data_IF_114559363201
#
_entry.id   IF_114559363201
#
_cell.length_a   1.000
_cell.length_b   1.000
_cell.length_c   1.000
_cell.angle_alpha   90.00
_cell.angle_beta   90.00
_cell.angle_gamma   90.00
#
_symmetry.space_group_name_H-M   'P 1'
#
loop_
_entity.id
_entity.type
_entity.pdbx_description
1 polymer ?
#
# COMPACT_ATOMS: atom_id res chain seq x y z
N UNK A 1 -6.89 -10.89 -22.19
CA UNK A 1 -6.69 -12.63 -22.00
C UNK A 1 -7.77 -12.87 -20.70
N UNK A 2 -7.58 -11.89 -20.04
CA UNK A 2 -8.02 -12.14 -18.33
C UNK A 2 -9.31 -12.54 -18.22
N UNK A 3 -10.37 -12.14 -19.28
CA UNK A 3 -11.77 -12.23 -19.20
C UNK A 3 -12.31 -13.73 -19.38
N UNK A 4 -11.04 -14.54 -20.00
CA UNK A 4 -11.47 -15.91 -20.45
C UNK A 4 -11.15 -16.96 -19.36
N UNK A 5 -10.40 -16.46 -18.19
CA UNK A 5 -10.27 -17.35 -16.72
C UNK A 5 -11.89 -17.40 -16.17
N UNK A 6 -11.76 -18.64 -15.61
CA UNK A 6 -13.46 -18.54 -14.88
C UNK A 6 -13.20 -17.45 -13.73
N UNK A 7 -14.38 -17.27 -12.82
CA UNK A 7 -14.25 -16.27 -11.70
C UNK A 7 -13.37 -16.52 -10.92
N UNK A 8 -13.63 -17.71 -10.68
CA UNK A 8 -13.13 -17.99 -9.28
C UNK A 8 -10.96 -17.81 -9.30
N UNK A 9 -10.66 -18.27 -10.14
CA UNK A 9 -9.07 -17.75 -10.37
C UNK A 9 -8.77 -16.60 -10.91
N UNK A 10 -10.26 -15.50 -11.32
CA UNK A 10 -9.66 -13.78 -11.41
C UNK A 10 -9.96 -13.40 -10.18
N UNK A 11 -11.08 -13.80 -9.25
CA UNK A 11 -10.78 -13.56 -7.66
C UNK A 11 -9.40 -13.92 -7.08
N UNK A 12 -8.68 -15.37 -7.18
CA UNK A 12 -7.14 -15.27 -6.80
C UNK A 12 -6.65 -14.66 -7.38
N UNK A 13 -6.52 -14.01 -8.43
CA UNK A 13 -5.55 -12.78 -8.93
C UNK A 13 -5.35 -11.48 -8.47
N UNK A 14 -6.87 -11.10 -7.78
CA UNK A 14 -7.81 -9.52 -7.48
C UNK A 14 -6.61 -9.81 -6.28
N UNK A 15 -6.70 -10.70 -5.09
CA UNK A 15 -6.32 -11.25 -3.87
C UNK A 15 -4.92 -11.22 -4.15
N UNK A 16 -3.97 -10.82 -5.11
CA UNK A 16 -2.42 -10.36 -5.47
C UNK A 16 -2.32 -9.12 -5.63
N UNK A 17 -3.38 -8.24 -6.08
CA UNK A 17 -3.35 -6.82 -6.26
C UNK A 17 -3.20 -5.77 -5.17
N UNK A 18 -2.92 -4.95 -5.18
CA UNK A 18 -2.96 -3.42 -4.35
C UNK A 18 -4.19 -3.05 -4.53
N UNK A 19 -4.60 -2.47 -3.67
CA UNK A 19 -6.00 -1.57 -3.66
C UNK A 19 -5.98 -0.78 -5.27
N UNK A 20 -5.16 0.14 -5.14
CA UNK A 20 -4.75 1.34 -6.25
C UNK A 20 -5.15 0.22 -7.67
N UNK A 21 -4.53 -0.84 -7.77
CA UNK A 21 -4.55 -1.21 -8.96
C UNK A 21 -5.65 -2.31 -9.36
N UNK A 22 -6.29 -2.34 -8.18
CA UNK A 22 -8.11 -3.44 -8.26
C UNK A 22 -9.06 -1.98 -8.34
N UNK A 23 -8.07 -0.65 -8.72
CA UNK A 23 -8.79 0.73 -8.72
C UNK A 23 -8.97 1.08 -10.38
N UNK A 24 -7.75 0.56 -10.61
CA UNK A 24 -7.66 1.05 -12.11
C UNK A 24 -8.39 -0.53 -12.59
N UNK A 25 -8.14 -1.83 -12.26
CA UNK A 25 -8.83 -3.02 -13.24
C UNK A 25 -10.36 -2.40 -13.25
N UNK A 26 -11.11 -1.66 -12.18
CA UNK A 26 -12.89 -1.90 -12.54
C UNK A 26 -12.52 -0.43 -12.87
N UNK A 27 -11.97 0.71 -13.32
CA UNK A 27 -11.93 1.58 -14.31
C UNK A 27 -11.92 0.86 -16.23
N UNK A 28 -10.92 -0.12 -16.18
CA UNK A 28 -10.87 -0.67 -17.79
C UNK A 28 -12.01 -1.43 -17.76
N UNK A 29 -12.78 -1.97 -17.25
CA UNK A 29 -14.15 -2.98 -17.33
C UNK A 29 -15.16 -2.86 -17.00
N UNK A 30 -16.39 -3.31 -17.08
CA UNK A 30 -17.49 -3.20 -16.65
C UNK A 30 -17.42 -4.49 -15.83
N UNK A 31 -17.49 -5.72 -16.35
CA UNK A 31 -17.25 -6.91 -15.95
C UNK A 31 -16.30 -7.07 -14.22
N UNK A 32 -14.86 -6.62 -14.50
CA UNK A 32 -13.94 -6.93 -14.07
C UNK A 32 -14.65 -5.95 -12.94
N UNK A 33 -15.10 -4.39 -12.92
CA UNK A 33 -15.78 -3.71 -11.80
C UNK A 33 -16.61 -4.51 -11.39
N UNK A 34 -17.64 -5.34 -11.91
CA UNK A 34 -19.03 -5.89 -11.23
C UNK A 34 -18.24 -6.27 -10.23
N UNK A 35 -17.02 -7.92 -10.72
CA UNK A 35 -16.46 -8.90 -9.58
C UNK A 35 -16.04 -8.52 -8.44
N UNK A 36 -14.79 -7.46 -8.62
CA UNK A 36 -14.40 -6.41 -7.76
C UNK A 36 -15.31 -5.67 -6.48
N UNK A 37 -16.19 -5.50 -6.69
CA UNK A 37 -17.64 -4.15 -6.11
C UNK A 37 -18.49 -5.60 -5.54
N UNK A 38 -18.54 -6.58 -5.71
CA UNK A 38 -19.46 -7.48 -5.32
C UNK A 38 -18.52 -8.18 -4.10
N UNK A 39 -17.09 -8.29 -4.94
CA UNK A 39 -16.63 -9.08 -3.67
C UNK A 39 -15.91 -8.17 -2.68
N UNK A 40 -16.63 -7.38 -1.83
CA UNK A 40 -15.55 -5.88 -1.00
C UNK A 40 -14.75 -6.49 -0.39
N UNK A 41 -14.43 -8.08 0.55
CA UNK A 41 -13.24 -8.63 1.25
C UNK A 41 -11.67 -8.56 0.10
N UNK A 42 -11.83 -8.70 -1.20
CA UNK A 42 -10.66 -8.41 -1.71
C UNK A 42 -10.40 -7.46 -2.54
N UNK A 43 -10.96 -6.28 -2.05
CA UNK A 43 -10.04 -4.73 -1.91
C UNK A 43 -10.43 -4.70 -0.54
N UNK A 44 -11.13 -4.21 0.26
CA UNK A 44 -11.04 -4.34 1.81
C UNK A 44 -9.66 -4.86 2.77
N UNK A 45 -9.05 -5.83 1.98
CA UNK A 45 -8.19 -6.75 2.39
C UNK A 45 -6.92 -6.20 1.45
N UNK A 46 -6.67 -5.61 0.80
CA UNK A 46 -5.52 -5.08 -0.28
C UNK A 46 -5.02 -4.46 0.64
N UNK A 47 -3.40 -4.59 0.00
CA UNK A 47 -2.20 -3.67 0.36
C UNK A 47 -2.94 -2.13 -0.02
N UNK A 48 -2.69 -1.17 0.25
CA UNK A 48 -2.74 0.25 0.72
C UNK A 48 -4.36 0.64 0.42
N UNK A 49 -5.10 -0.62 0.72
CA UNK A 49 -6.92 0.16 1.29
C UNK A 49 -7.15 0.58 2.54
N UNK A 50 -7.99 1.88 3.01
CA UNK A 50 -8.01 2.43 3.99
C UNK A 50 -9.81 2.25 4.26
N UNK A 51 -9.86 1.84 4.89
CA UNK A 51 -11.01 2.12 5.59
C UNK A 51 -11.16 3.30 6.45
N UNK A 52 -12.37 4.58 5.81
CA UNK A 52 -12.56 5.43 7.35
C UNK A 52 -12.90 4.75 8.11
N UNK A 53 -12.33 4.20 9.27
CA UNK A 53 -12.98 4.18 10.48
C UNK A 53 -12.84 5.43 11.39
N UNK A 54 -14.19 5.70 12.19
CA UNK A 54 -14.22 7.03 12.76
C UNK A 54 -13.67 7.53 13.58
N UNK A 55 -12.42 6.47 13.74
CA UNK A 55 -11.21 7.10 14.76
C UNK A 55 -10.82 8.41 14.81
N UNK A 56 -11.00 9.05 13.66
CA UNK A 56 -9.82 10.45 13.45
C UNK A 56 -11.24 11.67 13.41
N UNK A 57 -12.84 11.23 13.23
CA UNK A 57 -13.57 12.24 12.87
C UNK A 57 -13.75 12.52 11.76
N UNK A 58 -13.55 11.80 10.84
CA UNK A 58 -13.81 11.76 9.72
C UNK A 58 -15.54 11.22 9.65
N UNK A 59 -16.56 11.65 9.09
CA UNK A 59 -18.23 11.44 8.41
C UNK A 59 -17.91 9.42 7.96
N UNK A 60 -18.46 8.97 9.04
CA UNK A 60 -18.70 7.45 8.66
C UNK A 60 -19.48 6.93 8.02
N UNK A 61 -18.25 7.14 6.50
CA UNK A 61 -19.09 6.74 5.30
C UNK A 61 -19.14 4.92 5.93
N UNK A 62 -19.92 4.25 5.54
CA UNK A 62 -19.84 3.14 6.02
C UNK A 62 -20.05 2.40 4.50
N UNK A 63 -19.34 2.78 3.73
CA UNK A 63 -19.54 2.52 2.18
C UNK A 63 -17.83 1.89 1.98
N UNK A 64 -18.37 0.35 2.39
CA UNK A 64 -17.67 -0.45 1.44
C UNK A 64 -17.55 -0.21 -0.23
N UNK A 65 -17.00 1.04 -0.27
CA UNK A 65 -16.28 1.33 -2.15
C UNK A 65 -15.13 1.48 -2.17
N UNK A 66 -14.75 0.74 -3.63
CA UNK A 66 -13.25 0.80 -3.48
C UNK A 66 -13.71 2.36 -4.91
N UNK A 67 -12.71 3.71 -4.03
CA UNK A 67 -12.75 4.76 -4.61
C UNK A 67 -11.06 5.22 -4.54
N UNK A 68 -10.80 6.49 -5.19
CA UNK A 68 -9.29 6.74 -5.17
C UNK A 68 -9.42 7.53 -3.36
N UNK A 69 -10.64 8.04 -2.76
CA UNK A 69 -10.26 8.15 -1.64
C UNK A 69 -10.14 7.32 -0.16
N UNK A 70 -10.45 5.77 -1.18
CA UNK A 70 -10.00 5.09 0.07
C UNK A 70 -8.81 4.24 -0.07
N UNK A 71 -7.93 4.59 -0.75
CA UNK A 71 -6.30 4.28 -1.13
C UNK A 71 -5.49 5.71 0.10
N UNK A 72 -4.95 4.58 0.58
CA UNK A 72 -4.25 5.27 1.80
C UNK A 72 -2.67 5.26 1.32
N UNK A 73 -2.25 4.03 0.60
CA UNK A 73 -1.07 4.06 -0.35
C UNK A 73 -0.83 3.19 -1.32
N UNK A 74 -0.31 4.46 -1.78
CA UNK A 74 0.56 3.41 -3.09
C UNK A 74 1.34 2.94 -3.31
N UNK A 75 1.82 1.74 -4.22
CA UNK A 75 3.31 0.76 -3.87
C UNK A 75 4.35 1.64 -4.49
N UNK A 76 5.91 1.98 -4.02
CA UNK A 76 6.49 2.05 -5.58
C UNK A 76 6.21 1.05 -6.97
N UNK A 77 5.84 0.22 -6.74
CA UNK A 77 5.87 -1.00 -7.87
C UNK A 77 4.79 -0.39 -8.83
N UNK A 78 3.36 0.02 -8.46
CA UNK A 78 2.57 0.68 -9.06
C UNK A 78 2.85 2.32 -9.71
N UNK A 79 3.37 2.91 -9.19
CA UNK A 79 3.70 4.09 -9.81
C UNK A 79 4.47 3.61 -10.55
N UNK A 80 5.95 2.63 -10.24
CA UNK A 80 6.46 2.37 -11.74
C UNK A 80 5.54 2.12 -12.68
N UNK A 81 5.22 1.56 -12.87
CA UNK A 81 4.38 1.12 -13.99
C UNK A 81 3.43 2.29 -14.37
N UNK A 82 3.45 3.29 -13.84
CA UNK A 82 2.71 4.42 -14.39
C UNK A 82 3.13 5.03 -15.11
N UNK A 83 4.29 5.45 -14.15
CA UNK A 83 5.50 6.34 -14.73
C UNK A 83 6.62 5.94 -15.13
N UNK A 84 6.96 4.44 -15.93
CA UNK A 84 7.55 3.71 -16.60
C UNK A 84 9.41 4.30 -15.85
N UNK A 85 9.97 4.16 -16.38
CA UNK A 85 11.38 4.71 -16.21
C UNK A 85 11.91 6.55 -15.22
N UNK A 86 10.50 7.34 -15.88
CA UNK A 86 10.87 8.38 -15.21
C UNK A 86 10.55 8.82 -13.82
N UNK A 87 10.58 7.38 -13.32
CA UNK A 87 10.12 7.04 -11.64
C UNK A 87 11.67 7.50 -10.81
N UNK A 88 12.75 7.61 -11.42
CA UNK A 88 14.21 8.31 -11.11
C UNK A 88 13.91 9.79 -10.32
N UNK A 89 13.06 10.12 -11.30
CA UNK A 89 12.69 11.80 -11.01
C UNK A 89 11.93 11.95 -9.80
N UNK A 90 10.89 11.66 -10.19
CA UNK A 90 9.79 11.31 -8.77
C UNK A 90 10.24 10.80 -7.37
N UNK A 91 11.39 10.14 -7.59
CA UNK A 91 12.28 9.03 -6.30
C UNK A 91 13.21 10.79 -5.62
N UNK A 92 13.66 11.45 -5.98
CA UNK A 92 14.47 12.83 -6.55
C UNK A 92 14.00 13.66 -5.30
N UNK A 93 12.72 13.99 -6.29
CA UNK A 93 11.64 15.32 -5.95
C UNK A 93 11.20 15.03 -4.34
N UNK A 94 10.51 13.15 -4.27
CA UNK A 94 10.16 13.10 -2.94
C UNK A 94 11.14 13.06 -1.75
N UNK A 95 12.29 12.38 -2.07
CA UNK A 95 13.08 13.13 -0.80
C UNK A 95 13.81 14.19 -0.72
N UNK A 96 13.57 15.10 -1.79
CA UNK A 96 13.78 16.46 -1.39
C UNK A 96 12.59 17.51 -1.05
N UNK A 97 11.61 16.69 -1.31
CA UNK A 97 10.23 17.34 -0.54
C UNK A 97 10.45 16.77 1.01
N UNK A 98 10.50 15.34 1.18
CA UNK A 98 11.12 15.27 2.40
C UNK A 98 12.03 15.93 3.41
N UNK A 99 13.03 15.94 2.89
CA UNK A 99 13.94 17.09 3.44
C UNK A 99 13.85 18.36 3.73
N UNK A 100 12.51 18.80 2.69
CA UNK A 100 11.90 19.84 3.29
C UNK A 100 10.97 19.92 4.46
N UNK A 101 9.94 18.85 4.25
CA UNK A 101 9.14 18.59 5.51
C UNK A 101 9.33 18.71 6.46
N UNK A 102 10.78 17.62 7.09
CA UNK A 102 11.50 17.14 8.23
C UNK A 102 12.22 18.32 7.95
N UNK A 103 12.81 19.27 8.06
CA UNK A 103 13.54 20.71 7.56
C UNK A 103 13.55 21.24 9.52
N UNK A 104 14.61 20.95 10.12
CA UNK A 104 14.88 21.57 11.49
C UNK A 104 14.01 21.33 12.84
N UNK A 105 13.60 20.21 12.25
CA UNK A 105 12.55 19.68 13.55
C UNK A 105 13.75 19.50 14.57
N UNK A 106 13.86 19.69 16.22
CA UNK A 106 14.66 19.04 16.98
C UNK A 106 14.67 17.83 17.69
N UNK A 107 13.68 16.92 16.62
CA UNK A 107 13.43 15.76 16.59
C UNK A 107 14.59 14.51 17.22
N UNK A 108 14.70 14.45 17.69
CA UNK A 108 16.16 13.15 17.80
C UNK A 108 16.71 12.17 16.92
N UNK A 109 17.73 11.93 16.86
CA UNK A 109 18.25 11.80 15.33
C UNK A 109 17.43 10.58 15.10
N UNK A 110 17.07 9.25 15.79
CA UNK A 110 16.23 8.10 16.55
C UNK A 110 15.30 7.86 15.35
N UNK A 111 14.25 9.31 15.83
CA UNK A 111 12.96 9.40 15.18
C UNK A 111 12.68 9.66 14.09
N UNK A 112 14.29 9.99 13.32
CA UNK A 112 14.23 10.96 11.61
C UNK A 112 14.23 9.54 10.95
N UNK A 113 15.12 8.50 12.03
CA UNK A 113 15.80 7.62 11.14
C UNK A 113 15.07 6.32 11.08
N UNK A 114 13.84 6.24 11.62
CA UNK A 114 12.45 5.68 11.62
C UNK A 114 11.18 6.01 10.75
N UNK A 115 11.23 7.34 10.70
CA UNK A 115 10.43 7.65 9.73
C UNK A 115 10.57 7.70 8.80
N UNK A 116 11.93 8.26 7.97
CA UNK A 116 12.41 7.90 6.75
C UNK A 116 12.66 6.61 6.67
N UNK A 117 12.96 5.27 7.60
CA UNK A 117 13.04 4.04 7.08
C UNK A 117 11.59 3.94 6.84
N UNK A 118 10.31 3.88 7.47
CA UNK A 118 8.86 3.94 7.31
C UNK A 118 8.89 4.20 5.98
N UNK A 119 9.18 5.52 5.26
CA UNK A 119 8.36 6.20 4.19
C UNK A 119 9.15 5.58 3.27
N UNK A 120 10.72 5.40 3.20
CA UNK A 120 11.90 4.58 2.30
C UNK A 120 11.42 3.31 2.23
N UNK A 121 10.56 2.67 3.39
CA UNK A 121 10.42 1.46 3.10
C UNK A 121 8.89 1.20 2.16
N UNK A 122 7.86 2.08 2.12
CA UNK A 122 6.83 1.98 1.31
C UNK A 122 7.21 2.47 -0.25
N UNK A 123 8.31 3.71 -0.02
CA UNK A 123 8.52 4.25 -1.29
C UNK A 123 9.74 3.03 -2.21
N UNK A 124 10.32 2.54 -1.75
CA UNK A 124 11.10 1.63 -2.11
C UNK A 124 10.63 0.27 -2.75
N UNK A 125 9.30 -0.03 -1.73
CA UNK A 125 9.37 -1.40 -1.51
C UNK A 125 10.11 -2.30 -1.24
N UNK A 126 9.79 -2.44 0.29
CA UNK A 126 10.96 -3.66 0.87
C UNK A 126 11.91 -3.83 0.32
N UNK A 127 13.27 -3.04 -0.30
CA UNK A 127 14.71 -3.33 -1.35
C UNK A 127 15.61 -3.22 0.62
N UNK A 128 15.67 -4.52 0.85
CA UNK A 128 17.08 -4.70 1.65
C UNK A 128 17.74 -4.39 1.02
N UNK A 129 18.68 -3.63 1.96
CA UNK A 129 19.57 -2.84 1.15
C UNK A 129 20.83 -3.36 0.46
N UNK A 130 21.35 -4.55 0.90
CA UNK A 130 22.12 -5.64 0.42
C UNK A 130 21.77 -6.25 -1.21
N UNK A 131 20.74 -6.28 -1.32
CA UNK A 131 20.78 -7.13 -2.71
C UNK A 131 21.12 -6.28 -4.16
N UNK A 132 20.98 -5.26 -4.19
CA UNK A 132 21.70 -4.46 -5.51
C UNK A 132 23.16 -4.97 -5.56
N UNK A 133 23.63 -5.39 -5.40
CA UNK A 133 25.13 -6.78 -6.25
C UNK A 133 24.64 -8.05 -6.51
N UNK A 134 23.54 -8.52 -6.42
CA UNK A 134 23.16 -9.71 -7.12
C UNK A 134 22.20 -9.39 -8.30
N UNK A 135 22.70 -9.61 -9.66
CA UNK A 135 21.97 -9.45 -10.64
C UNK A 135 20.83 -10.39 -11.08
N UNK A 136 19.90 -10.99 -10.65
CA UNK A 136 19.51 -12.33 -10.15
C UNK A 136 17.59 -11.80 -10.56
N UNK A 137 17.08 -12.31 -11.72
CA UNK A 137 15.56 -11.49 -12.30
C UNK A 137 15.14 -13.14 -11.35
N UNK A 138 14.81 -14.26 -10.98
CA UNK A 138 14.07 -15.00 -10.47
C UNK A 138 13.54 -14.65 -9.08
N UNK A 139 14.02 -13.81 -8.02
CA UNK A 139 13.96 -13.67 -6.69
C UNK A 139 12.36 -12.10 -7.02
N UNK A 140 12.36 -12.13 -7.96
CA UNK A 140 11.28 -10.74 -8.21
C UNK A 140 9.92 -11.21 -7.15
N UNK A 141 9.89 -12.48 -7.84
CA UNK A 141 8.06 -12.89 -7.20
C UNK A 141 8.09 -13.61 -5.90
N UNK A 142 9.79 -13.70 -5.18
CA UNK A 142 9.83 -13.73 -3.72
C UNK A 142 9.57 -12.71 -2.74
N UNK A 143 10.04 -11.67 -3.60
CA UNK A 143 10.01 -10.35 -2.60
C UNK A 143 8.40 -9.60 -3.04
N UNK A 144 7.78 -10.00 -3.66
CA UNK A 144 6.35 -9.50 -4.18
C UNK A 144 4.99 -10.13 -2.54
N UNK A 145 5.36 -11.47 -2.53
CA UNK A 145 4.93 -12.43 -1.50
C UNK A 145 5.34 -11.24 -0.11
N UNK A 146 6.29 -11.37 -0.27
CA UNK A 146 7.00 -10.57 1.57
C UNK A 146 6.59 -8.96 1.60
N UNK A 147 6.51 -8.21 0.64
CA UNK A 147 5.97 -6.86 0.99
C UNK A 147 4.74 -7.35 1.11
N UNK A 148 3.81 -7.84 0.54
CA UNK A 148 2.76 -8.41 0.86
C UNK A 148 2.51 -8.77 2.05
N UNK A 149 3.16 -9.91 2.49
CA UNK A 149 3.24 -10.15 4.00
C UNK A 149 4.11 -9.53 4.99
N UNK A 150 4.66 -8.34 4.59
CA UNK A 150 5.51 -7.69 5.72
C UNK A 150 3.90 -6.77 5.85
N UNK A 151 3.31 -6.06 5.12
CA UNK A 151 2.34 -5.43 5.23
C UNK A 151 0.76 -6.20 6.11
N UNK A 152 0.66 -7.40 5.90
CA UNK A 152 -0.11 -8.12 6.76
C UNK A 152 0.05 -8.49 8.05
N UNK A 153 1.36 -8.90 8.25
CA UNK A 153 1.95 -9.04 9.70
C UNK A 153 1.77 -7.75 10.37
N UNK A 154 2.00 -5.91 9.58
CA UNK A 154 1.91 -5.35 10.58
C UNK A 154 0.93 -4.31 10.65
N UNK A 155 -0.29 -4.65 9.67
CA UNK A 155 -1.55 -4.63 9.64
C UNK A 155 -2.18 -4.63 11.05
N UNK A 156 -2.26 -6.43 11.58
CA UNK A 156 -2.69 -6.90 12.59
C UNK A 156 -2.16 -6.43 13.85
N UNK A 157 -0.63 -5.84 13.75
CA UNK A 157 -0.09 -5.07 15.08
C UNK A 157 -0.58 -4.02 14.97
N UNK A 158 -0.72 -3.08 14.70
CA UNK A 158 -1.23 -1.50 14.30
C UNK A 158 -2.61 -1.77 14.79
N UNK A 159 -3.50 -2.60 15.01
CA UNK A 159 -5.11 -2.62 14.88
C UNK A 159 -5.41 -3.14 16.53
N UNK A 160 -3.93 -3.86 16.98
CA UNK A 160 -4.71 -4.49 18.40
C UNK A 160 -3.87 -3.57 19.49
N UNK A 161 -3.61 -2.48 19.32
CA UNK A 161 -3.05 -1.48 20.89
C UNK A 161 -4.60 -1.58 21.29
N UNK A 162 -4.95 -1.63 22.33
CA UNK A 162 -5.90 -1.61 23.39
C UNK A 162 -5.95 -0.32 23.91
N UNK A 163 -6.29 0.99 23.37
CA UNK A 163 -5.90 2.42 23.58
C UNK A 163 -6.25 2.45 25.23
N UNK A 164 -4.98 2.19 25.83
CA UNK A 164 -4.92 2.85 27.48
C UNK A 164 -6.20 3.38 27.59
N UNK A 165 -7.18 2.76 28.51
CA UNK A 165 -8.28 3.44 29.30
C UNK A 165 -7.88 3.88 30.46
N UNK A 166 -7.31 5.09 30.91
CA UNK A 166 -7.22 5.56 32.02
C UNK A 166 -8.13 5.71 32.91
N UNK A 167 -8.24 4.60 33.75
CA UNK A 167 -8.85 4.63 34.76
C UNK A 167 -8.35 5.54 35.70
N UNK A 168 -9.11 6.65 35.59
CA UNK A 168 -8.63 7.71 37.17
C UNK A 168 -9.44 7.67 37.99
N UNK A 169 -9.98 6.69 39.30
CA UNK A 169 -10.05 7.14 40.42
C UNK A 169 -10.66 8.11 41.39
#
# INVERSE_FOLDING_TARGET
MLLRLPTELRLEIYECCSAYTLLNLSQSCTQLRNEIINTPSVFTESYGYFLPNNHWGWPNTNSTQLTINNIAYISGCDLRNEFGNDYSQFMVESRLGLDRILGDSEDSDDDKEGLTRWILCGIKGCYGSDVLALGDRELGLEWYTRCFRCWKEDRDDYYDDPGDSDDSD
#
